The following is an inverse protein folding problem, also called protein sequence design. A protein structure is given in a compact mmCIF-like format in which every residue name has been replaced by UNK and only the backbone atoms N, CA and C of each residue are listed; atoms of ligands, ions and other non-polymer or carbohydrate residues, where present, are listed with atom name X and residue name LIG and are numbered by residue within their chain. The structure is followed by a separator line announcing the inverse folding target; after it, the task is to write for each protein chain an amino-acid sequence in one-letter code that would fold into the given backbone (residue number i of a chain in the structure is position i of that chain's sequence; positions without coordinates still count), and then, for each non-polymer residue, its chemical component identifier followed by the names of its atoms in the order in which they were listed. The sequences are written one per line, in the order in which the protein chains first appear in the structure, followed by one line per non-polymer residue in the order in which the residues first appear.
data_IF_078529626061
#
_entry.id   IF_078529626061
#
_cell.length_a   1.000
_cell.length_b   1.000
_cell.length_c   1.000
_cell.angle_alpha   90.00
_cell.angle_beta   90.00
_cell.angle_gamma   90.00
#
_symmetry.space_group_name_H-M   'P 1'
#
loop_
_entity.id
_entity.type
_entity.pdbx_description
1 polymer ?
#
# COMPACT_ATOMS: atom_id res chain seq x y z
N UNK A 1 4.04 19.95 -7.41
CA UNK A 1 5.51 20.44 -7.88
C UNK A 1 5.85 18.50 -9.08
N UNK A 2 6.22 18.67 -10.07
CA UNK A 2 7.40 17.69 -10.42
C UNK A 2 8.01 17.76 -10.39
N UNK A 3 8.60 16.41 -10.33
CA UNK A 3 9.86 15.21 -10.18
C UNK A 3 10.96 15.82 -11.13
N UNK A 4 12.20 16.13 -10.59
CA UNK A 4 13.08 15.97 -11.37
C UNK A 4 14.68 15.18 -10.87
N UNK A 5 15.46 15.32 -11.19
CA UNK A 5 16.78 14.90 -10.64
C UNK A 5 16.85 15.47 -9.33
N UNK A 6 17.32 17.19 -9.30
CA UNK A 6 17.32 17.64 -8.17
C UNK A 6 16.79 17.36 -6.84
N UNK A 7 14.75 17.03 -6.89
CA UNK A 7 14.13 17.20 -6.29
C UNK A 7 13.85 15.56 -5.32
N UNK A 8 13.82 14.58 -6.36
CA UNK A 8 13.37 13.39 -6.88
C UNK A 8 13.92 12.58 -5.14
N UNK A 9 15.39 12.38 -5.03
CA UNK A 9 15.89 11.66 -4.27
C UNK A 9 15.43 12.77 -2.34
N UNK A 10 15.11 13.98 -2.51
CA UNK A 10 14.73 14.62 -1.51
C UNK A 10 13.31 14.30 -1.15
N UNK A 11 12.41 14.44 -2.08
CA UNK A 11 10.89 14.05 -2.01
C UNK A 11 10.77 12.37 -1.34
N UNK A 12 11.99 11.42 -2.08
CA UNK A 12 11.97 10.27 -1.71
C UNK A 12 11.76 9.79 -0.31
N UNK A 13 13.14 10.69 0.46
CA UNK A 13 13.61 10.68 1.74
C UNK A 13 12.36 11.28 2.83
N UNK A 14 11.99 12.02 2.60
CA UNK A 14 10.82 13.17 3.10
C UNK A 14 9.08 11.97 3.07
N UNK A 15 9.17 11.17 1.72
CA UNK A 15 7.99 10.22 2.61
C UNK A 15 7.57 9.35 2.85
N UNK A 16 9.23 8.58 3.78
CA UNK A 16 9.91 7.80 4.86
C UNK A 16 9.80 8.58 6.10
N UNK A 17 9.72 9.91 6.18
CA UNK A 17 10.43 10.35 7.44
C UNK A 17 9.52 10.27 8.58
N UNK A 18 9.43 9.76 8.83
CA UNK A 18 8.20 8.76 10.22
C UNK A 18 8.67 9.71 11.08
N UNK A 19 7.36 10.97 11.63
CA UNK A 19 7.31 11.91 12.89
C UNK A 19 8.31 10.51 14.37
N UNK A 20 9.44 11.82 14.97
CA UNK A 20 9.82 10.93 15.99
C UNK A 20 10.91 9.97 15.73
N UNK A 21 11.24 9.46 14.66
CA UNK A 21 12.27 8.18 14.37
C UNK A 21 13.07 8.93 13.20
N UNK A 22 12.25 9.24 12.21
CA UNK A 22 13.15 9.89 11.38
C UNK A 22 13.48 11.83 11.01
N UNK A 23 14.13 12.71 11.14
CA UNK A 23 14.40 13.87 10.47
C UNK A 23 13.39 14.10 9.69
N UNK A 24 12.54 15.20 9.58
CA UNK A 24 11.86 15.77 8.36
C UNK A 24 13.26 16.42 7.23
N UNK A 25 12.78 16.50 6.42
CA UNK A 25 13.41 16.88 5.01
C UNK A 25 12.85 18.43 4.56
N UNK A 26 13.53 19.57 4.85
CA UNK A 26 13.20 20.76 4.87
C UNK A 26 13.75 21.54 3.37
N UNK A 27 12.34 22.55 2.67
CA UNK A 27 12.61 23.69 2.25
C UNK A 27 13.83 22.30 0.32
N UNK A 28 12.69 21.41 0.13
CA UNK A 28 12.60 20.49 -0.93
C UNK A 28 12.38 21.19 -2.25
N UNK A 29 13.81 21.44 -3.05
CA UNK A 29 13.62 22.51 -4.24
C UNK A 29 12.55 22.18 -5.33
N UNK A 30 11.80 23.46 -5.22
CA UNK A 30 10.61 23.57 -6.42
C UNK A 30 9.47 23.22 -5.44
N UNK A 31 9.50 22.40 -4.12
CA UNK A 31 8.64 22.67 -3.87
C UNK A 31 7.74 23.93 -2.68
N UNK A 32 6.89 23.96 -1.80
CA UNK A 32 6.47 25.14 -0.74
C UNK A 32 7.53 24.98 0.27
N UNK A 33 8.01 26.12 0.73
CA UNK A 33 9.02 26.25 2.07
C UNK A 33 8.16 25.56 2.92
N UNK A 34 8.82 24.66 3.37
CA UNK A 34 8.73 24.23 5.08
C UNK A 34 9.54 22.33 5.36
N UNK A 35 9.10 22.10 6.56
CA UNK A 35 9.31 20.80 6.96
C UNK A 35 8.43 19.96 5.98
N UNK A 36 9.05 18.69 5.43
CA UNK A 36 8.18 17.50 4.53
C UNK A 36 8.40 16.40 5.51
N UNK A 37 7.31 15.52 5.48
CA UNK A 37 6.99 14.16 6.47
C UNK A 37 6.81 13.01 5.79
N UNK A 38 6.27 12.30 6.21
CA UNK A 38 5.94 11.11 6.38
C UNK A 38 4.72 11.12 5.74
N UNK A 39 4.02 10.55 4.10
CA UNK A 39 3.25 10.95 3.69
C UNK A 39 2.06 10.17 4.61
N UNK A 40 2.26 8.92 5.09
CA UNK A 40 1.03 8.11 5.47
C UNK A 40 0.80 8.92 6.89
N UNK A 41 1.34 10.06 7.25
CA UNK A 41 0.64 11.00 8.82
C UNK A 41 -1.36 11.29 8.12
N UNK A 42 -0.92 11.63 6.66
CA UNK A 42 -2.29 12.15 5.83
C UNK A 42 -2.55 11.58 4.70
N UNK A 43 -2.35 10.44 4.01
CA UNK A 43 -2.60 9.88 3.44
C UNK A 43 -2.05 8.40 3.46
N UNK A 44 -2.55 7.78 4.37
CA UNK A 44 -2.12 5.85 4.86
C UNK A 44 -2.18 5.03 3.82
N UNK A 45 -3.97 4.84 3.65
CA UNK A 45 -4.64 4.05 2.70
C UNK A 45 -5.59 5.14 1.85
N UNK A 46 -5.60 4.80 0.86
CA UNK A 46 -6.56 5.65 0.14
C UNK A 46 -7.99 5.60 0.70
N UNK A 47 -8.11 6.42 1.60
CA UNK A 47 -9.81 6.32 2.51
C UNK A 47 -10.69 8.40 2.01
N UNK A 48 -9.85 8.90 0.68
CA UNK A 48 -10.71 9.71 -0.42
C UNK A 48 -10.76 9.02 -1.31
N UNK A 49 -11.99 10.18 -1.85
CA UNK A 49 -12.23 10.19 -3.20
C UNK A 49 -10.85 10.58 -4.63
N UNK A 50 -10.14 9.74 -4.97
CA UNK A 50 -9.29 9.63 -5.82
C UNK A 50 -9.64 9.94 -7.16
N UNK A 51 -11.23 9.64 -7.15
CA UNK A 51 -11.11 10.03 -8.56
C UNK A 51 -11.09 11.32 -9.44
N UNK A 52 -10.69 11.51 -10.65
CA UNK A 52 -10.73 12.68 -11.73
C UNK A 52 -11.89 13.05 -12.25
N UNK A 53 -12.64 12.52 -12.71
CA UNK A 53 -13.88 12.14 -13.72
C UNK A 53 -14.96 11.79 -12.96
N UNK A 54 -16.19 11.60 -13.06
CA UNK A 54 -17.40 10.73 -12.53
C UNK A 54 -17.15 9.58 -13.24
N UNK A 55 -17.43 8.45 -12.52
CA UNK A 55 -17.25 7.27 -13.22
C UNK A 55 -16.03 6.47 -13.26
N UNK A 56 -14.94 7.33 -12.85
CA UNK A 56 -13.52 6.99 -12.65
C UNK A 56 -13.72 5.62 -11.68
N UNK A 57 -12.54 4.99 -11.57
CA UNK A 57 -12.22 4.21 -10.89
C UNK A 57 -10.61 4.15 -10.06
N UNK A 58 -10.52 4.56 -8.71
CA UNK A 58 -9.30 4.29 -8.12
C UNK A 58 -8.75 3.01 -7.91
N UNK A 59 -7.49 2.56 -8.58
CA UNK A 59 -7.26 0.95 -7.78
C UNK A 59 -6.33 1.05 -6.91
N UNK A 60 -5.96 0.26 -6.08
CA UNK A 60 -5.48 -0.05 -4.85
C UNK A 60 -5.07 -1.55 -4.57
N UNK A 61 -3.55 -1.69 -5.88
CA UNK A 61 -2.90 -2.85 -4.58
C UNK A 61 -2.40 -2.97 -3.64
N UNK A 62 -3.23 -3.29 -2.25
CA UNK A 62 -3.05 -4.21 -1.06
C UNK A 62 -2.77 -5.43 -0.69
N UNK A 63 -2.26 -5.30 0.53
CA UNK A 63 -1.76 -6.39 1.23
C UNK A 63 -3.25 -6.93 2.07
N UNK A 64 -4.08 -6.84 2.33
CA UNK A 64 -4.98 -6.44 3.63
C UNK A 64 -6.36 -6.07 2.46
N UNK A 65 -7.53 -6.30 3.20
CA UNK A 65 -9.07 -5.80 2.88
C UNK A 65 -9.31 -4.64 3.37
N UNK A 66 -8.05 -4.31 4.59
CA UNK A 66 -8.76 -3.26 5.88
C UNK A 66 -7.96 -2.05 5.17
N UNK A 67 -8.88 -1.06 4.45
CA UNK A 67 -8.50 0.33 4.95
C UNK A 67 -8.28 1.06 6.32
N UNK A 68 -7.34 1.58 6.50
CA UNK A 68 -7.19 2.52 7.30
C UNK A 68 -7.07 3.60 7.39
N UNK A 69 -7.76 4.59 7.52
CA UNK A 69 -7.53 5.98 7.31
C UNK A 69 -6.65 6.91 7.57
N UNK A 70 -6.17 6.74 8.68
CA UNK A 70 -5.14 7.28 9.46
C UNK A 70 -3.78 6.22 9.89
N UNK A 71 -2.29 6.61 10.10
CA UNK A 71 -1.71 6.13 10.22
C UNK A 71 -1.44 5.69 11.64
N UNK A 72 -2.16 6.60 12.45
CA UNK A 72 -2.39 6.41 14.10
C UNK A 72 -3.33 5.43 14.36
N UNK A 73 -4.74 5.02 13.28
CA UNK A 73 -5.80 4.52 13.49
C UNK A 73 -5.30 2.98 13.15
N UNK A 74 -4.43 2.85 13.01
CA UNK A 74 -3.94 1.46 12.75
C UNK A 74 -4.49 0.25 13.84
N UNK A 75 -4.06 0.44 15.35
CA UNK A 75 -5.03 -0.31 16.10
C UNK A 75 -6.31 0.63 16.63
N UNK A 76 -6.89 1.33 16.53
CA UNK A 76 -8.45 1.78 16.58
C UNK A 76 -9.25 0.94 15.60
N UNK A 77 -9.59 0.05 15.72
CA UNK A 77 -10.45 -1.11 14.61
C UNK A 77 -11.98 -0.03 14.74
N UNK A 78 -12.42 0.17 15.59
CA UNK A 78 -13.49 1.42 15.15
C UNK A 78 -13.64 2.42 14.08
N UNK A 79 -12.24 2.67 13.89
CA UNK A 79 -12.22 4.03 12.84
C UNK A 79 -12.15 3.36 11.37
N UNK A 80 -12.88 4.30 10.79
CA UNK A 80 -13.41 3.85 9.45
C UNK A 80 -13.49 4.73 8.63
N UNK A 81 -13.63 4.08 7.46
CA UNK A 81 -13.04 5.84 5.64
C UNK A 81 -14.86 6.09 6.45
N UNK A 82 -15.06 7.25 5.72
CA UNK A 82 -16.04 7.82 5.71
C UNK A 82 -17.17 7.15 4.89
N UNK A 83 -18.07 7.46 5.16
CA UNK A 83 -19.04 6.39 3.99
C UNK A 83 -19.14 7.16 2.83
N UNK A 84 -19.14 6.41 1.34
CA UNK A 84 -19.29 6.63 0.54
C UNK A 84 -18.23 6.85 -0.92
N UNK A 85 -16.75 7.49 0.66
CA UNK A 85 -15.42 7.90 -0.04
C UNK A 85 -14.80 6.68 -0.57
N UNK A 86 -15.32 5.41 -0.54
CA UNK A 86 -14.85 4.05 -1.38
C UNK A 86 -15.19 3.79 -2.36
N UNK A 87 -16.33 4.17 -2.95
CA UNK A 87 -17.77 3.68 -3.37
C UNK A 87 -16.95 3.81 -4.78
N UNK A 88 -15.81 4.25 -5.55
CA UNK A 88 -14.91 3.97 -6.48
C UNK A 88 -13.80 3.60 -6.29
N UNK A 89 -13.56 2.63 -5.06
CA UNK A 89 -12.17 2.16 -5.07
C UNK A 89 -12.24 0.70 -5.41
N UNK A 90 -11.80 0.37 -6.22
CA UNK A 90 -11.22 -1.41 -6.27
C UNK A 90 -9.91 -1.69 -5.30
N UNK A 91 -10.36 -2.05 -4.33
CA UNK A 91 -8.73 -3.04 -3.63
C UNK A 91 -8.79 -4.22 -4.37
N UNK A 92 -7.32 -4.64 -4.28
CA UNK A 92 -6.63 -6.02 -5.39
C UNK A 92 -5.80 -6.66 -4.14
N UNK A 93 -6.11 -7.44 -3.68
CA UNK A 93 -5.66 -8.27 -1.77
C UNK A 93 -5.45 -9.55 -2.58
N UNK A 94 -4.57 -10.33 -1.67
CA UNK A 94 -4.16 -11.75 -1.88
C UNK A 94 -5.24 -12.45 -0.95
N UNK A 95 -5.86 -13.43 -1.82
CA UNK A 95 -6.77 -13.98 -0.94
C UNK A 95 -6.13 -14.67 0.59
N UNK A 96 -7.28 -14.86 1.25
CA UNK A 96 -6.45 -16.07 2.44
C UNK A 96 -6.02 -17.47 2.23
N UNK A 97 -6.55 -18.16 1.20
CA UNK A 97 -6.33 -18.89 0.72
C UNK A 97 -4.37 -19.23 0.50
N UNK A 98 -4.53 -18.03 -0.67
CA UNK A 98 -3.02 -17.60 -1.27
C UNK A 98 -1.89 -17.63 -0.08
N UNK A 99 -2.18 -16.66 0.55
CA UNK A 99 -1.09 -16.32 2.11
C UNK A 99 -1.23 -17.66 2.35
N UNK A 100 -1.79 -18.77 3.01
CA UNK A 100 -1.35 -20.17 3.55
C UNK A 100 -0.35 -20.57 2.55
N UNK A 101 -0.44 -20.12 1.37
CA UNK A 101 0.77 -21.37 0.77
C UNK A 101 2.19 -20.28 0.64
N UNK A 102 2.46 -18.91 1.30
CA UNK A 102 3.41 -18.37 1.59
C UNK A 102 4.09 -19.11 2.45
N UNK A 103 5.76 -19.35 2.98
CA UNK A 103 6.23 -19.95 3.48
C UNK A 103 5.94 -19.09 5.32
N UNK A 104 5.49 -20.02 6.04
CA UNK A 104 5.46 -19.44 7.13
C UNK A 104 3.54 -18.94 7.29
N UNK A 105 2.81 -19.30 6.35
CA UNK A 105 1.47 -18.78 6.07
C UNK A 105 1.04 -17.25 6.55
N UNK A 106 2.07 -16.69 6.43
CA UNK A 106 1.83 -15.31 6.37
C UNK A 106 2.45 -14.27 5.05
N UNK A 107 2.14 -13.15 5.05
CA UNK A 107 3.01 -12.15 3.92
C UNK A 107 4.30 -11.40 5.12
N UNK A 108 5.19 -11.25 3.87
CA UNK A 108 6.10 -10.80 4.82
C UNK A 108 6.26 -9.86 5.71
N UNK A 109 6.47 -9.30 6.37
CA UNK A 109 6.66 -8.00 7.22
C UNK A 109 7.87 -7.40 7.61
N UNK A 110 7.99 -6.48 8.69
CA UNK A 110 9.33 -5.82 9.33
C UNK A 110 9.53 -6.77 10.61
N UNK A 111 8.98 -7.57 10.88
CA UNK A 111 9.25 -8.76 11.96
C UNK A 111 10.08 -9.64 11.31
N UNK A 112 9.82 -10.14 10.55
CA UNK A 112 10.99 -10.59 9.95
C UNK A 112 12.49 -10.27 10.04
N UNK A 113 12.71 -9.21 10.02
CA UNK A 113 13.91 -8.68 10.57
C UNK A 113 14.45 -8.94 12.08
N UNK A 114 13.28 -8.91 12.50
CA UNK A 114 14.19 -9.65 13.96
C UNK A 114 13.87 -10.27 14.14
N UNK A 115 12.96 -11.66 13.94
CA UNK A 115 12.72 -12.69 14.01
C UNK A 115 13.61 -13.66 13.25
N UNK A 116 14.40 -13.18 12.17
CA UNK A 116 15.26 -13.77 11.68
C UNK A 116 16.18 -13.00 11.80
N UNK A 117 17.11 -12.48 12.21
CA UNK A 117 18.06 -11.03 12.61
C UNK A 117 19.32 -12.07 12.10
N UNK A 118 19.43 -13.31 13.08
CA UNK A 118 20.18 -14.50 12.46
C UNK A 118 20.69 -15.04 11.05
N UNK A 119 19.46 -14.88 10.19
CA UNK A 119 19.64 -15.98 8.48
C UNK A 119 19.25 -14.74 7.99
N UNK A 120 19.70 -13.81 7.46
CA UNK A 120 19.57 -12.73 6.88
C UNK A 120 19.39 -13.21 5.23
N UNK A 121 20.06 -14.02 5.21
CA UNK A 121 19.98 -14.91 3.52
C UNK A 121 19.04 -15.29 3.68
N UNK A 122 18.30 -16.53 4.61
CA UNK A 122 16.96 -16.85 4.41
C UNK A 122 15.67 -15.98 4.54
N UNK A 123 15.97 -14.91 5.11
CA UNK A 123 14.80 -13.44 5.10
C UNK A 123 14.60 -13.36 3.39
N UNK A 124 16.05 -13.08 3.28
CA UNK A 124 16.14 -12.62 1.43
C UNK A 124 15.00 -14.10 0.21
N UNK A 125 15.56 -15.34 0.90
CA UNK A 125 14.97 -16.17 -0.08
C UNK A 125 13.65 -16.39 0.48
N UNK A 126 13.19 -16.01 1.63
CA UNK A 126 11.69 -16.31 1.86
C UNK A 126 10.82 -15.39 1.07
N UNK A 127 11.21 -13.93 1.08
CA UNK A 127 10.53 -12.79 0.45
C UNK A 127 10.90 -13.09 -0.81
N UNK A 128 11.81 -13.45 -1.50
CA UNK A 128 11.68 -14.19 -3.03
C UNK A 128 10.76 -15.35 -3.27
N UNK A 129 10.81 -16.72 -2.21
CA UNK A 129 9.72 -17.29 -2.52
C UNK A 129 7.81 -16.58 -2.73
N UNK A 130 7.74 -15.30 -1.96
CA UNK A 130 6.92 -15.10 -2.43
C UNK A 130 6.43 -14.23 -3.09
N UNK A 131 7.19 -13.47 -3.54
CA UNK A 131 6.99 -13.09 -5.02
C UNK A 131 7.13 -13.53 -6.57
N UNK A 132 8.29 -14.96 -6.13
CA UNK A 132 8.03 -15.82 -7.64
C UNK A 132 5.85 -16.02 -7.55
N UNK A 133 5.67 -16.87 -5.61
CA UNK A 133 4.28 -17.31 -5.85
C UNK A 133 3.13 -16.12 -6.21
N UNK A 134 3.24 -14.82 -5.97
CA UNK A 134 2.86 -13.49 -6.53
C UNK A 134 2.88 -13.79 -7.83
N UNK A 135 3.82 -14.12 -8.46
CA UNK A 135 4.13 -13.48 -10.12
C UNK A 135 3.25 -13.82 -10.87
N UNK A 136 2.38 -15.05 -11.09
CA UNK A 136 1.24 -14.84 -12.57
C UNK A 136 0.27 -14.60 -12.19
N UNK A 137 0.12 -13.74 -10.64
CA UNK A 137 -1.47 -12.78 -10.55
C UNK A 137 -1.37 -11.56 -11.25
N UNK A 138 -0.15 -10.92 -11.24
CA UNK A 138 -0.05 -9.61 -12.16
C UNK A 138 -0.75 -9.70 -13.60
N UNK A 139 -0.67 -10.96 -14.68
CA UNK A 139 -0.83 -11.81 -15.92
C UNK A 139 -2.15 -12.09 -15.70
N UNK A 140 -2.36 -12.52 -14.67
CA UNK A 140 -4.29 -13.01 -14.32
C UNK A 140 -5.07 -11.72 -13.87
N UNK A 141 -4.63 -10.91 -13.51
CA UNK A 141 -5.21 -9.60 -13.22
C UNK A 141 -5.20 -8.97 -14.92
N UNK A 142 -4.69 -8.87 -15.64
CA UNK A 142 -4.41 -8.15 -16.55
C UNK A 142 -5.09 -8.90 -17.88
N UNK A 143 -5.49 -9.84 -17.88
CA UNK A 143 -5.96 -10.71 -18.59
C UNK A 143 -7.67 -10.86 -18.16
N UNK A 144 -7.93 -10.54 -16.73
CA UNK A 144 -9.47 -10.27 -16.24
C UNK A 144 -10.16 -8.62 -16.44
N UNK A 145 -9.08 -7.51 -16.53
CA UNK A 145 -9.18 -6.33 -17.31
C UNK A 145 -9.53 -6.34 -18.73
N UNK A 146 -8.80 -7.12 -19.25
CA UNK A 146 -8.65 -6.84 -20.68
C UNK A 146 -10.12 -7.87 -21.53
N UNK A 147 -10.24 -8.89 -20.94
CA UNK A 147 -11.28 -9.67 -21.37
C UNK A 147 -13.01 -8.85 -20.71
N UNK A 148 -12.49 -7.65 -19.96
CA UNK A 148 -13.54 -7.60 -18.96
C UNK A 148 -14.54 -8.00 -17.71
N UNK A 149 -13.84 -9.91 -17.55
CA UNK A 149 -14.18 -10.43 -16.27
C UNK A 149 -14.25 -10.34 -15.45
N UNK A 150 -13.35 -8.81 -14.85
CA UNK A 150 -13.44 -8.10 -13.87
C UNK A 150 -14.58 -7.54 -13.12
N UNK A 151 -15.31 -7.11 -13.73
CA UNK A 151 -16.97 -6.56 -13.17
C UNK A 151 -17.40 -7.79 -12.66
N UNK A 152 -17.19 -9.43 -13.00
CA UNK A 152 -17.99 -10.19 -12.30
C UNK A 152 -17.21 -10.78 -11.69
N UNK A 153 -16.30 -10.48 -11.11
CA UNK A 153 -15.58 -11.11 -9.91
C UNK A 153 -15.35 -10.15 -9.16
N UNK A 154 -15.14 -9.26 -9.32
CA UNK A 154 -15.15 -7.75 -8.12
C UNK A 154 -16.79 -8.03 -7.18
N UNK A 155 -16.12 -8.58 -5.80
CA UNK A 155 -17.00 -8.32 -4.85
C UNK A 155 -17.30 -7.07 -3.85
N UNK A 156 -18.45 -6.44 -3.43
CA UNK A 156 -18.59 -5.26 -2.28
C UNK A 156 -17.52 -5.77 -1.50
N UNK A 157 -16.73 -4.10 -1.42
CA UNK A 157 -15.16 -4.46 -0.11
C UNK A 157 -16.10 -4.07 0.90
N UNK A 158 -15.92 -5.10 2.05
CA UNK A 158 -16.60 -5.38 3.62
C UNK A 158 -15.13 -5.34 4.17
N UNK A 159 -15.19 -4.01 4.94
CA UNK A 159 -13.84 -3.58 5.65
C UNK A 159 -14.38 -4.02 7.18
N UNK A 160 -13.96 -5.12 7.72
CA UNK A 160 -14.27 -5.67 8.62
C UNK A 160 -14.02 -4.68 10.09
#
# INVERSE_FOLDING_TARGET
MAFNPVNFKHAVLASGAIPLVIEGVSDIHGAPRGVYRDGGIIDYHLDHDYTVKPDDVALLFHHDDRIIPGWLDKKLRGRRPRAGVLDPLLVVYPSPQLVETFPGGKIPDRDDFVNMMDDPAGRILYWRKVVEICGPLGEEFVELVQSGKISSLAEPLRPD
#
